data_IF_794003292038
#
_entry.id   IF_794003292038
#
_cell.length_a   1.000
_cell.length_b   1.000
_cell.length_c   1.000
_cell.angle_alpha   90.00
_cell.angle_beta   90.00
_cell.angle_gamma   90.00
#
_symmetry.space_group_name_H-M   'P 1'
#
loop_
_entity.id
_entity.type
_entity.pdbx_description
1 polymer ?
#
# COMPACT_ATOMS: atom_id res chain seq x y z
N UNK A 1 -0.88 -1.78 -35.33
CA UNK A 1 0.23 -0.54 -34.70
C UNK A 1 -0.36 -0.45 -33.54
N UNK A 2 -1.42 0.29 -33.25
CA UNK A 2 -1.99 0.48 -32.54
C UNK A 2 -2.36 -0.25 -31.42
N UNK A 3 -2.75 -1.32 -31.34
CA UNK A 3 -3.18 -2.29 -31.03
C UNK A 3 -1.86 -3.18 -30.24
N UNK A 4 -0.73 -3.50 -30.77
CA UNK A 4 0.41 -4.45 -30.89
C UNK A 4 1.17 -3.16 -29.85
N UNK A 5 1.34 -1.56 -29.55
CA UNK A 5 1.96 -0.70 -28.45
C UNK A 5 1.15 -0.86 -27.35
N UNK A 6 -0.46 -1.32 -27.82
CA UNK A 6 -1.41 -1.10 -26.12
C UNK A 6 -1.05 -2.56 -25.30
N UNK A 7 -0.68 -4.00 -26.23
CA UNK A 7 -0.23 -5.20 -25.45
C UNK A 7 1.44 -4.86 -24.71
N UNK A 8 2.28 -4.45 -25.61
CA UNK A 8 3.62 -4.20 -25.49
C UNK A 8 3.59 -3.28 -24.15
N UNK A 9 2.59 -2.29 -24.22
CA UNK A 9 2.69 -1.19 -22.44
C UNK A 9 2.03 -2.44 -21.83
N UNK A 10 1.14 -3.12 -21.98
CA UNK A 10 0.66 -4.27 -20.93
C UNK A 10 1.52 -5.26 -20.29
N UNK A 11 2.45 -5.66 -21.18
CA UNK A 11 3.48 -6.67 -20.46
C UNK A 11 4.66 -5.96 -19.65
N UNK A 12 4.34 -4.68 -20.39
CA UNK A 12 5.80 -3.78 -19.38
C UNK A 12 5.12 -3.71 -17.93
N UNK A 13 4.12 -3.61 -18.32
CA UNK A 13 3.54 -2.71 -16.82
C UNK A 13 3.20 -4.05 -16.18
N UNK A 14 2.47 -4.84 -16.25
CA UNK A 14 2.41 -6.27 -15.72
C UNK A 14 4.02 -6.70 -15.04
N UNK A 15 5.13 -7.05 -15.98
CA UNK A 15 6.45 -7.19 -15.31
C UNK A 15 7.07 -6.60 -14.05
N UNK A 16 6.76 -4.81 -14.62
CA UNK A 16 7.20 -4.19 -13.36
C UNK A 16 6.08 -3.91 -12.41
N UNK A 17 5.35 -4.32 -12.20
CA UNK A 17 4.49 -4.66 -10.96
C UNK A 17 4.77 -5.78 -10.46
N UNK A 18 5.25 -6.50 -11.36
CA UNK A 18 5.39 -8.24 -10.90
C UNK A 18 6.99 -8.15 -10.07
N UNK A 19 8.06 -7.29 -10.80
CA UNK A 19 8.93 -7.08 -10.03
C UNK A 19 9.14 -6.03 -8.97
N UNK A 20 8.06 -5.25 -8.73
CA UNK A 20 7.64 -4.47 -7.55
C UNK A 20 7.40 -5.43 -6.18
N UNK A 21 6.50 -6.24 -6.31
CA UNK A 21 5.83 -6.95 -5.60
C UNK A 21 6.41 -8.12 -5.12
N UNK A 22 7.14 -9.03 -6.24
CA UNK A 22 8.25 -9.51 -5.57
C UNK A 22 9.58 -9.21 -4.81
N UNK A 23 9.74 -8.09 -5.88
CA UNK A 23 10.81 -7.27 -4.80
C UNK A 23 10.81 -6.72 -3.15
N UNK A 24 9.60 -6.48 -3.21
CA UNK A 24 9.08 -5.94 -2.03
C UNK A 24 9.16 -6.70 -0.91
N UNK A 25 8.46 -8.08 -1.12
CA UNK A 25 8.21 -9.20 -0.55
C UNK A 25 9.70 -9.39 -0.43
N UNK A 26 10.48 -9.62 -1.33
CA UNK A 26 11.81 -10.43 -1.08
C UNK A 26 12.64 -9.47 0.19
N UNK A 27 12.92 -7.98 0.14
CA UNK A 27 13.20 -7.09 0.80
C UNK A 27 12.50 -6.75 2.28
N UNK A 28 11.31 -7.28 2.26
CA UNK A 28 10.39 -7.20 3.48
C UNK A 28 10.96 -8.84 4.12
N UNK A 29 10.98 -9.63 3.74
CA UNK A 29 11.79 -10.66 4.37
C UNK A 29 13.00 -10.94 4.99
N UNK A 30 13.75 -9.89 4.42
CA UNK A 30 15.10 -9.70 4.48
C UNK A 30 15.30 -8.50 6.38
N UNK A 31 14.11 -7.38 6.33
CA UNK A 31 14.19 -6.59 7.15
C UNK A 31 13.51 -7.71 8.21
N UNK A 32 12.82 -8.25 8.20
CA UNK A 32 12.28 -9.24 9.01
C UNK A 32 12.75 -10.08 9.88
N UNK A 33 13.97 -11.04 8.76
CA UNK A 33 14.85 -11.43 9.64
C UNK A 33 15.69 -10.81 10.80
N UNK A 34 16.35 -9.58 10.31
CA UNK A 34 17.12 -8.43 10.55
C UNK A 34 16.06 -7.96 11.74
N UNK A 35 15.17 -7.45 11.96
CA UNK A 35 14.28 -7.51 13.12
C UNK A 35 13.80 -8.27 14.35
N UNK A 36 14.23 -10.50 13.80
CA UNK A 36 14.25 -10.77 14.75
C UNK A 36 16.11 -11.40 15.03
N UNK A 37 16.59 -10.48 14.70
CA UNK A 37 18.24 -11.17 14.64
C UNK A 37 18.37 -12.15 14.21
N UNK A 38 18.13 -12.68 13.60
CA UNK A 38 18.42 -13.77 12.50
C UNK A 38 19.76 -13.71 11.63
N UNK A 39 19.67 -14.74 11.62
CA UNK A 39 21.52 -14.43 10.22
C UNK A 39 20.79 -14.09 9.13
N UNK A 40 20.91 -13.00 8.21
CA UNK A 40 20.58 -12.60 6.75
C UNK A 40 20.88 -13.61 5.80
N UNK A 41 19.23 -13.89 5.56
CA UNK A 41 19.05 -14.60 3.70
C UNK A 41 20.23 -14.03 2.78
N UNK A 42 20.29 -15.18 2.13
CA UNK A 42 21.38 -13.90 0.37
C UNK A 42 19.99 -13.67 0.10
N UNK A 43 20.29 -12.62 -0.78
CA UNK A 43 18.96 -11.96 -1.61
C UNK A 43 18.75 -12.84 -2.61
N UNK A 44 19.28 -13.69 -3.16
CA UNK A 44 18.77 -15.31 -3.82
C UNK A 44 17.71 -15.87 -3.50
N UNK A 45 17.84 -16.48 -2.32
CA UNK A 45 17.00 -17.20 -1.52
C UNK A 45 15.65 -16.58 -1.16
N UNK A 46 15.71 -14.81 -0.62
CA UNK A 46 14.88 -14.17 -0.26
C UNK A 46 13.93 -14.11 -1.02
N UNK A 47 14.22 -13.76 -2.57
CA UNK A 47 13.81 -13.76 -3.85
C UNK A 47 12.74 -15.18 -4.13
N UNK A 48 13.28 -16.25 -3.85
CA UNK A 48 13.19 -17.49 -4.15
C UNK A 48 11.79 -17.59 -3.39
N UNK A 49 12.12 -17.12 -2.18
CA UNK A 49 11.09 -17.69 -0.96
C UNK A 49 9.76 -16.38 -1.10
N UNK A 50 9.90 -15.31 -1.84
CA UNK A 50 9.07 -14.41 -1.85
C UNK A 50 8.42 -15.08 -2.94
N UNK A 51 8.78 -15.67 -3.93
CA UNK A 51 8.21 -16.15 -5.23
C UNK A 51 7.29 -17.24 -4.71
N UNK A 52 7.43 -17.76 -3.49
CA UNK A 52 7.18 -19.14 -3.28
C UNK A 52 5.78 -18.75 -2.26
N UNK A 53 6.13 -17.47 -1.18
CA UNK A 53 5.27 -17.13 -0.45
C UNK A 53 4.51 -16.30 -0.63
N UNK A 54 4.47 -14.99 -1.17
CA UNK A 54 4.32 -13.59 -1.52
C UNK A 54 2.67 -13.87 -1.99
N UNK A 55 2.18 -14.83 -3.28
CA UNK A 55 1.04 -15.24 -3.31
C UNK A 55 -0.05 -15.29 -2.54
N UNK A 56 0.58 -15.64 -0.71
CA UNK A 56 -0.61 -15.76 0.69
C UNK A 56 -0.99 -14.37 0.33
N UNK A 57 -0.44 -13.42 0.02
CA UNK A 57 -0.76 -11.99 0.47
C UNK A 57 -2.36 -11.43 -0.48
N UNK A 58 -1.51 -11.96 -1.88
CA UNK A 58 -2.54 -11.62 -2.67
C UNK A 58 -4.00 -12.43 -2.32
N UNK A 59 -3.62 -13.79 -1.82
CA UNK A 59 -5.10 -13.99 -1.07
C UNK A 59 -5.82 -13.36 -0.11
N UNK A 60 -4.93 -13.09 0.91
CA UNK A 60 -4.98 -12.17 1.90
C UNK A 60 -5.87 -11.07 1.64
N UNK A 61 -4.98 -10.27 0.39
CA UNK A 61 -5.70 -8.98 0.20
C UNK A 61 -7.39 -9.29 -0.79
N UNK A 62 -7.46 -10.21 -1.42
CA UNK A 62 -8.53 -10.54 -2.29
C UNK A 62 -9.64 -10.68 -1.50
N UNK A 63 -9.30 -11.77 -0.14
CA UNK A 63 -10.54 -11.94 0.84
C UNK A 63 -10.43 -10.96 1.67
N UNK A 64 -10.17 -9.52 2.00
CA UNK A 64 -9.89 -8.50 2.72
C UNK A 64 -11.08 -7.71 1.41
N UNK A 65 -10.55 -7.54 0.30
CA UNK A 65 -11.91 -6.61 -0.61
C UNK A 65 -13.06 -7.55 -1.01
N UNK A 66 -13.02 -8.81 -0.52
CA UNK A 66 -13.99 -9.47 -0.72
C UNK A 66 -15.08 -8.96 0.29
N UNK A 67 -14.66 -8.92 1.56
CA UNK A 67 -15.00 -8.78 2.53
C UNK A 67 -15.82 -7.11 2.79
N UNK A 68 -14.99 -6.46 2.28
CA UNK A 68 -15.60 -5.01 2.07
C UNK A 68 -16.51 -5.06 0.78
N UNK A 69 -16.25 -5.76 -0.27
CA UNK A 69 -17.59 -5.45 -1.21
C UNK A 69 -18.78 -6.12 -0.97
N UNK A 70 -18.89 -7.15 -0.02
CA UNK A 70 -20.14 -8.06 0.79
C UNK A 70 -20.81 -6.77 1.81
N UNK A 71 -19.63 -6.34 2.70
CA UNK A 71 -20.30 -4.68 3.21
C UNK A 71 -20.77 -3.62 2.29
N UNK A 72 -20.52 -3.52 1.37
CA UNK A 72 -20.80 -2.38 0.74
C UNK A 72 -22.16 -2.86 0.24
N UNK A 73 -22.20 -4.09 -0.52
CA UNK A 73 -23.71 -4.81 -0.93
C UNK A 73 -24.83 -4.63 -0.04
N UNK A 74 -24.36 -5.12 1.65
CA UNK A 74 -24.73 -5.31 1.98
C UNK A 74 -25.72 -3.44 2.63
N UNK A 75 -25.10 -2.82 2.64
CA UNK A 75 -25.31 -1.43 2.58
C UNK A 75 -25.98 -0.99 1.31
N UNK A 76 -25.84 -0.98 -0.20
CA UNK A 76 -26.48 -0.74 -0.71
C UNK A 76 -27.81 -1.35 -0.82
N UNK A 77 -27.97 -2.96 -0.11
CA UNK A 77 -29.81 -3.03 -0.34
C UNK A 77 -30.66 -2.69 0.48
N UNK A 78 -30.12 -2.58 1.68
CA UNK A 78 -31.10 -0.94 2.01
C UNK A 78 -31.80 0.34 1.76
N UNK A 79 -30.65 0.81 1.14
CA UNK A 79 -30.16 2.10 0.15
C UNK A 79 -31.50 2.03 -0.65
N UNK A 80 -31.23 1.03 -1.43
CA UNK A 80 -32.45 0.73 -3.14
C UNK A 80 -33.72 0.50 -2.21
N UNK A 81 -33.54 -0.02 -0.78
CA UNK A 81 -34.91 -0.32 -0.46
C UNK A 81 -36.06 1.27 -0.05
N UNK A 82 -34.89 1.90 0.32
CA UNK A 82 -35.55 3.39 0.33
C UNK A 82 -36.29 4.03 -0.51
N UNK A 83 -36.51 3.61 -1.72
CA UNK A 83 -37.64 3.64 -2.51
C UNK A 83 -39.18 3.87 -2.22
N UNK A 84 -39.00 3.14 -0.92
CA UNK A 84 -40.80 2.70 -0.75
C UNK A 84 -41.24 3.90 -0.17
N UNK A 85 -42.50 4.14 -0.19
CA UNK A 85 -43.05 5.75 0.08
C UNK A 85 -43.34 6.08 1.71
N UNK A 86 -43.62 5.11 2.16
CA UNK A 86 -44.10 5.16 3.72
C UNK A 86 -42.81 5.02 4.76
N UNK A 87 -41.90 3.85 4.33
CA UNK A 87 -40.54 3.72 5.09
C UNK A 87 -39.36 3.85 4.55
N UNK A 88 -39.47 4.41 3.34
CA UNK A 88 -38.09 4.84 2.70
C UNK A 88 -37.28 5.74 3.15
N UNK A 89 -37.74 7.00 3.70
CA UNK A 89 -37.06 7.98 4.50
C UNK A 89 -36.43 7.45 5.91
N UNK A 90 -37.12 6.90 6.58
CA UNK A 90 -36.61 6.13 7.75
C UNK A 90 -36.00 5.28 7.78
N UNK A 91 -35.64 3.81 6.46
CA UNK A 91 -34.40 3.07 5.76
C UNK A 91 -33.45 3.90 5.95
N UNK A 92 -33.22 5.27 4.73
CA UNK A 92 -32.36 6.03 4.24
C UNK A 92 -31.66 6.71 5.72
N UNK A 93 -32.19 7.12 6.80
CA UNK A 93 -31.68 8.00 7.44
C UNK A 93 -31.17 7.00 8.71
N UNK A 94 -31.73 6.07 9.09
CA UNK A 94 -31.17 5.24 9.79
C UNK A 94 -29.82 4.52 8.80
N UNK A 95 -29.81 3.53 7.68
CA UNK A 95 -28.38 3.16 6.71
C UNK A 95 -27.41 4.42 6.35
N UNK A 96 -27.42 5.33 6.21
CA UNK A 96 -26.47 6.53 6.04
C UNK A 96 -25.59 6.34 7.16
N UNK A 97 -26.45 7.23 9.02
CA UNK A 97 -25.02 6.87 9.56
C UNK A 97 -24.26 5.62 9.79
N UNK A 98 -25.24 4.66 9.69
CA UNK A 98 -24.65 3.28 10.20
C UNK A 98 -23.57 3.18 8.89
N UNK A 99 -23.87 3.33 7.70
CA UNK A 99 -22.60 2.98 6.85
C UNK A 99 -21.36 3.67 6.85
N UNK A 100 -21.74 5.26 7.20
CA UNK A 100 -20.69 5.66 7.00
C UNK A 100 -19.65 5.16 8.37
N UNK A 101 -20.04 4.94 9.63
CA UNK A 101 -19.53 4.46 10.81
C UNK A 101 -19.12 2.95 10.41
N UNK A 102 -19.38 2.30 9.62
CA UNK A 102 -19.08 0.46 9.34
C UNK A 102 -18.09 0.97 8.33
N UNK A 103 -18.06 2.06 7.21
CA UNK A 103 -17.26 2.21 6.07
C UNK A 103 -16.15 2.83 6.87
N UNK A 104 -16.03 3.53 7.78
CA UNK A 104 -15.13 4.02 8.46
C UNK A 104 -14.41 3.39 9.35
N UNK A 105 -14.66 2.46 10.02
CA UNK A 105 -14.04 2.07 10.92
C UNK A 105 -13.58 0.48 9.95
N UNK A 106 -14.16 0.62 9.07
CA UNK A 106 -13.42 -1.03 8.14
C UNK A 106 -12.19 0.08 7.16
N UNK A 107 -12.25 1.22 6.80
CA UNK A 107 -11.08 1.64 6.50
C UNK A 107 -10.08 1.90 6.82
N UNK A 108 -10.32 2.82 8.45
CA UNK A 108 -9.55 3.19 8.96
C UNK A 108 -8.93 1.52 9.99
N UNK A 109 -9.81 0.10 9.70
CA UNK A 109 -8.97 -0.82 10.27
C UNK A 109 -8.14 -1.44 8.80
N UNK A 110 -8.50 -1.48 8.07
CA UNK A 110 -7.51 -1.88 6.29
C UNK A 110 -6.56 -1.14 6.52
N UNK A 111 -6.65 0.27 6.70
CA UNK A 111 -5.28 1.03 6.29
C UNK A 111 -4.68 1.46 7.60
N UNK A 112 -5.22 1.24 8.87
CA UNK A 112 -4.43 1.27 10.05
C UNK A 112 -3.64 -0.09 10.33
N UNK A 113 -4.36 -1.03 10.33
CA UNK A 113 -3.60 -2.23 11.10
C UNK A 113 -3.92 -3.35 9.94
N UNK A 114 -4.96 -3.59 8.91
CA UNK A 114 -4.75 -4.59 8.13
C UNK A 114 -3.61 -4.55 6.62
N UNK A 115 -3.43 -3.48 6.29
CA UNK A 115 -2.26 -3.33 5.08
C UNK A 115 -0.95 -3.62 5.67
N UNK A 116 -0.49 -3.03 6.45
CA UNK A 116 0.64 -3.08 6.96
C UNK A 116 1.32 -4.15 8.20
N UNK A 117 0.11 -4.74 8.71
CA UNK A 117 0.36 -6.08 9.45
C UNK A 117 0.12 -7.24 8.56
N UNK A 118 -0.74 -7.59 7.49
CA UNK A 118 -0.81 -8.65 6.59
C UNK A 118 0.68 -8.88 5.74
N UNK A 119 1.46 -8.09 5.88
CA UNK A 119 2.54 -8.56 5.27
C UNK A 119 3.69 -9.00 6.07
N UNK A 120 4.09 -8.33 6.99
CA UNK A 120 4.85 -8.62 7.99
C UNK A 120 4.34 -10.13 8.76
N UNK A 121 3.41 -10.34 8.94
CA UNK A 121 2.74 -12.11 9.31
C UNK A 121 3.04 -13.16 8.04
N UNK A 122 2.95 -12.71 6.97
CA UNK A 122 3.41 -13.97 5.94
C UNK A 122 4.78 -13.82 6.21
N UNK A 123 5.51 -12.89 6.51
CA UNK A 123 7.34 -13.07 6.09
C UNK A 123 7.82 -13.50 7.77
N UNK A 124 6.88 -13.49 8.60
CA UNK A 124 7.11 -14.31 9.80
C UNK A 124 6.93 -15.82 9.37
N UNK A 125 6.11 -16.01 8.76
CA UNK A 125 5.74 -17.54 8.25
C UNK A 125 4.32 -17.97 8.51
N UNK A 126 3.57 -17.11 8.31
CA UNK A 126 2.07 -17.42 8.79
C UNK A 126 1.51 -18.33 7.61
N UNK A 127 0.49 -19.03 7.61
CA UNK A 127 -0.52 -19.23 6.99
C UNK A 127 -1.56 -18.32 6.58
N UNK A 128 -2.56 -18.33 5.72
CA UNK A 128 -3.43 -17.39 4.91
C UNK A 128 -4.55 -16.93 6.00
N UNK A 129 -5.21 -18.34 6.95
CA UNK A 129 -5.70 -18.26 7.80
C UNK A 129 -5.16 -18.36 8.98
N UNK A 130 -4.00 -18.17 9.75
CA UNK A 130 -3.53 -17.80 10.68
C UNK A 130 -3.44 -16.46 10.82
N UNK A 131 -3.10 -15.58 9.89
CA UNK A 131 -3.15 -14.20 8.80
C UNK A 131 -4.48 -13.54 9.32
N UNK A 132 -4.89 -14.27 8.73
CA UNK A 132 -6.63 -13.46 9.06
C UNK A 132 -7.01 -13.66 10.47
N UNK A 133 -6.64 -14.65 11.15
CA UNK A 133 -7.49 -14.94 12.80
C UNK A 133 -6.37 -13.98 13.88
N UNK A 134 -5.06 -13.40 13.27
CA UNK A 134 -4.27 -12.72 13.90
C UNK A 134 -4.77 -10.93 13.40
N UNK A 135 -5.27 -10.77 12.59
CA UNK A 135 -5.69 -9.07 12.28
C UNK A 135 -7.20 -9.48 12.84
N UNK A 136 -8.21 -10.41 12.58
CA UNK A 136 -9.35 -10.04 13.24
C UNK A 136 -8.91 -9.64 14.98
N UNK A 137 -8.15 -10.19 15.08
CA UNK A 137 -7.88 -10.58 16.99
C UNK A 137 -7.38 -9.01 17.17
N UNK A 138 -6.45 -8.59 16.50
CA UNK A 138 -6.24 -6.71 16.08
C UNK A 138 -7.51 -6.28 15.74
N UNK A 139 -8.24 -6.90 15.08
CA UNK A 139 -9.17 -5.74 14.99
C UNK A 139 -10.27 -5.65 16.32
N UNK A 140 -10.72 -6.40 16.78
CA UNK A 140 -10.96 -6.67 17.84
C UNK A 140 -11.16 -6.21 19.10
N UNK A 141 -9.49 -6.74 19.47
CA UNK A 141 -9.35 -6.52 21.07
C UNK A 141 -8.46 -5.60 21.25
N UNK A 142 -7.54 -4.98 19.77
CA UNK A 142 -6.94 -3.98 20.24
C UNK A 142 -6.80 -2.62 19.18
N UNK A 143 -7.72 -2.57 18.70
CA UNK A 143 -7.81 -1.73 17.42
C UNK A 143 -7.60 -0.46 18.09
N UNK A 144 -7.70 0.08 18.70
CA UNK A 144 -6.83 1.75 18.75
C UNK A 144 -5.45 1.62 19.58
N UNK A 145 -5.28 0.66 20.17
CA UNK A 145 -3.95 0.66 20.34
C UNK A 145 -2.70 0.01 19.32
N UNK A 146 -2.99 -0.30 18.35
CA UNK A 146 -2.51 -1.39 16.70
C UNK A 146 -2.42 0.30 15.88
N UNK A 147 -3.87 0.37 15.95
CA UNK A 147 -4.52 1.93 14.83
C UNK A 147 -3.32 3.33 15.47
N UNK A 148 -3.25 3.17 16.76
CA UNK A 148 -1.93 4.00 16.96
C UNK A 148 -0.59 4.22 16.68
N UNK A 149 -0.43 3.17 17.45
CA UNK A 149 0.99 2.70 16.75
C UNK A 149 1.60 2.86 14.98
N UNK A 150 0.67 2.55 14.40
CA UNK A 150 0.70 2.48 13.20
C UNK A 150 0.44 3.38 12.28
N UNK A 151 -0.76 4.06 12.94
CA UNK A 151 -0.72 5.63 12.19
C UNK A 151 0.29 6.63 12.53
N UNK A 152 1.34 6.52 13.59
CA UNK A 152 2.71 7.15 14.19
C UNK A 152 3.08 7.26 12.75
N UNK A 153 3.63 5.50 12.76
CA UNK A 153 4.62 5.35 11.85
C UNK A 153 4.24 5.34 10.57
N UNK A 154 2.75 5.26 10.27
CA UNK A 154 2.41 5.74 8.95
C UNK A 154 2.66 7.05 8.18
N UNK A 155 2.11 7.99 9.75
CA UNK A 155 2.30 9.69 9.65
C UNK A 155 3.35 9.97 9.34
N UNK A 156 4.31 9.51 10.41
CA UNK A 156 5.70 9.72 10.05
C UNK A 156 6.39 9.54 8.68
N UNK A 157 6.26 8.29 8.48
CA UNK A 157 6.51 7.68 6.99
C UNK A 157 6.11 8.68 6.16
N UNK A 158 5.09 9.18 5.65
CA UNK A 158 4.49 10.22 5.15
C UNK A 158 4.87 11.20 4.67
N UNK A 159 4.86 11.91 6.05
CA UNK A 159 5.29 13.55 6.15
C UNK A 159 6.65 12.98 5.67
N UNK A 160 7.62 12.58 5.94
CA UNK A 160 9.11 12.16 5.53
C UNK A 160 9.30 12.18 3.54
N UNK A 161 7.95 11.07 3.67
CA UNK A 161 7.89 10.89 2.44
C UNK A 161 7.26 12.01 0.77
N UNK A 162 6.49 12.28 2.25
CA UNK A 162 6.23 14.07 1.03
C UNK A 162 7.28 14.92 1.23
N UNK A 163 7.68 15.16 2.59
CA UNK A 163 8.76 15.94 2.24
C UNK A 163 10.18 15.77 0.99
N UNK A 164 10.29 14.34 1.17
CA UNK A 164 10.96 14.37 0.09
C UNK A 164 10.63 14.37 -1.56
N UNK A 165 9.44 13.55 -1.40
CA UNK A 165 8.39 14.15 -2.71
C UNK A 165 8.26 15.49 -3.23
N UNK A 166 8.40 16.53 -2.26
CA UNK A 166 8.16 18.16 -2.64
C UNK A 166 9.83 18.22 -3.07
N UNK A 167 10.56 18.09 -2.37
CA UNK A 167 11.83 17.93 -2.75
C UNK A 167 12.63 17.57 -4.43
N UNK A 168 12.07 16.43 -4.41
CA UNK A 168 12.24 15.70 -5.86
C UNK A 168 11.33 16.97 -6.65
N UNK A 169 10.01 16.63 -6.64
CA UNK A 169 9.08 17.22 -7.93
C UNK A 169 9.84 18.55 -7.77
N UNK A 170 9.94 19.44 -6.86
CA UNK A 170 10.48 20.92 -6.84
C UNK A 170 11.64 21.36 -7.88
N UNK A 171 12.67 20.12 -7.17
CA UNK A 171 13.82 20.32 -7.95
C UNK A 171 13.74 19.44 -9.62
N UNK A 172 12.73 18.75 -9.75
CA UNK A 172 12.46 18.49 -10.66
C UNK A 172 12.19 19.11 -11.92
N UNK A 173 11.02 20.11 -11.33
CA UNK A 173 10.06 21.19 -12.50
C UNK A 173 11.08 22.76 -12.19
N UNK A 174 11.93 22.51 -11.22
CA UNK A 174 13.43 24.02 -11.28
C UNK A 174 14.07 23.45 -12.71
N UNK A 175 14.80 22.40 -12.27
CA UNK A 175 15.31 21.92 -14.04
C UNK A 175 14.69 22.28 -15.28
N UNK A 176 13.59 21.22 -15.06
CA UNK A 176 12.32 21.53 -16.27
C UNK A 176 12.35 22.73 -16.85
N UNK A 177 11.98 24.23 -15.61
CA UNK A 177 12.00 25.26 -15.94
C UNK A 177 13.09 25.85 -16.36
N UNK A 178 14.45 25.61 -16.05
CA UNK A 178 15.72 25.94 -16.05
C UNK A 178 16.09 25.91 -17.50
N UNK A 179 15.51 24.32 -18.20
CA UNK A 179 15.39 24.34 -19.54
C UNK A 179 14.53 24.86 -20.70
N UNK A 180 13.30 24.84 -19.73
CA UNK A 180 12.56 25.58 -20.47
C UNK A 180 12.93 26.93 -21.04
N UNK A 181 13.60 27.88 -20.14
CA UNK A 181 14.23 29.28 -20.49
C UNK A 181 15.17 29.28 -21.32
N UNK A 182 16.00 27.78 -21.33
CA UNK A 182 17.18 27.83 -22.37
C UNK A 182 16.39 27.50 -23.69
N UNK A 183 15.09 26.93 -24.30
CA UNK A 183 14.53 26.18 -24.99
C UNK A 183 13.47 27.48 -25.90
N UNK A 184 13.22 28.59 -24.57
CA UNK A 184 12.64 29.61 -25.43
C UNK A 184 13.50 30.33 -26.36
N UNK A 185 14.49 29.89 -26.63
CA UNK A 185 15.32 30.27 -28.12
C UNK A 185 15.34 29.98 -29.07
N UNK A 186 14.95 28.15 -29.00
CA UNK A 186 14.81 27.44 -30.01
C UNK A 186 13.14 26.81 -30.14
N UNK A 187 12.41 27.79 -30.49
CA UNK A 187 11.11 26.92 -31.12
C UNK A 187 10.05 26.45 -29.97
N UNK A 188 9.02 27.20 -29.40
CA UNK A 188 8.52 26.92 -28.75
C UNK A 188 7.33 25.53 -28.58
N UNK A 189 8.04 24.74 -29.20
CA UNK A 189 7.07 23.29 -28.96
C UNK A 189 7.03 22.57 -27.21
N UNK A 190 5.68 22.23 -27.03
CA UNK A 190 5.88 21.61 -25.89
C UNK A 190 6.46 20.75 -25.49
N UNK A 191 7.64 21.22 -24.11
CA UNK A 191 8.52 20.47 -23.54
C UNK A 191 8.13 19.23 -23.25
N UNK A 192 7.12 18.67 -22.68
CA UNK A 192 6.25 17.64 -22.47
C UNK A 192 6.00 16.48 -23.22
N UNK A 193 5.80 17.00 -24.84
CA UNK A 193 5.49 15.95 -25.94
C UNK A 193 6.76 15.81 -26.57
N UNK A 194 7.88 16.42 -26.38
CA UNK A 194 9.51 15.97 -26.72
C UNK A 194 10.33 14.99 -25.88
N UNK A 195 11.12 14.66 -27.08
CA UNK A 195 11.79 13.15 -26.70
C UNK A 195 12.47 13.47 -25.36
N UNK A 196 12.94 14.77 -24.96
CA UNK A 196 13.66 15.21 -24.17
C UNK A 196 12.55 15.45 -22.91
N UNK A 197 11.24 15.98 -22.68
CA UNK A 197 10.24 15.85 -21.72
C UNK A 197 10.07 14.46 -21.13
N UNK A 198 10.02 13.44 -21.90
CA UNK A 198 10.18 12.17 -21.58
C UNK A 198 11.26 11.28 -21.22
N UNK A 199 12.19 11.82 -21.33
CA UNK A 199 13.50 11.39 -20.55
C UNK A 199 13.47 11.75 -19.26
N UNK A 200 13.08 13.24 -19.24
CA UNK A 200 13.00 14.12 -18.21
C UNK A 200 12.23 13.29 -17.01
N UNK A 201 10.89 12.93 -17.74
CA UNK A 201 9.46 12.38 -16.94
C UNK A 201 10.24 10.70 -16.16
N UNK A 202 11.07 10.27 -16.94
CA UNK A 202 11.71 8.34 -16.83
C UNK A 202 12.72 8.94 -15.62
N UNK A 203 13.77 10.05 -15.84
CA UNK A 203 15.15 10.52 -15.12
C UNK A 203 14.08 10.78 -13.72
N UNK A 204 13.18 11.15 -13.80
CA UNK A 204 12.68 12.68 -12.37
C UNK A 204 11.61 11.05 -11.37
N UNK A 205 11.60 10.22 -12.31
CA UNK A 205 10.39 8.92 -11.97
C UNK A 205 11.42 8.13 -10.99
N UNK A 206 12.82 7.40 -11.45
CA UNK A 206 13.81 6.79 -11.17
C UNK A 206 14.56 7.76 -10.07
N UNK A 207 14.55 9.07 -9.99
CA UNK A 207 15.24 10.10 -8.82
C UNK A 207 13.92 9.19 -7.58
N UNK A 208 12.53 10.03 -7.74
CA UNK A 208 11.72 9.89 -6.90
C UNK A 208 11.30 8.03 -6.54
N UNK A 209 11.77 7.35 -7.23
CA UNK A 209 11.95 6.03 -6.33
C UNK A 209 12.87 5.71 -5.65
N UNK A 210 14.58 5.98 -5.65
CA UNK A 210 15.26 6.07 -5.15
C UNK A 210 14.98 6.83 -4.09
N UNK A 211 14.72 7.95 -3.84
CA UNK A 211 14.30 8.98 -2.76
C UNK A 211 13.50 8.49 -1.90
N UNK A 212 12.30 7.47 -2.28
CA UNK A 212 11.44 6.92 -1.62
C UNK A 212 12.25 5.23 -1.10
N UNK A 213 13.19 4.89 -1.05
CA UNK A 213 13.49 3.90 -0.70
C UNK A 213 13.94 3.75 0.86
N UNK A 214 14.69 5.22 1.40
CA UNK A 214 14.95 4.99 2.44
C UNK A 214 13.70 5.30 3.68
N UNK A 215 12.73 5.99 2.97
CA UNK A 215 11.19 6.07 3.62
C UNK A 215 10.63 4.75 3.68
N UNK A 216 10.89 3.84 2.82
CA UNK A 216 10.13 2.66 2.48
C UNK A 216 10.47 1.71 3.29
N UNK A 217 12.08 1.54 3.14
CA UNK A 217 12.56 0.53 4.52
C UNK A 217 12.53 0.68 5.89
N UNK A 218 12.21 2.34 6.14
CA UNK A 218 12.10 2.71 7.79
C UNK A 218 10.60 2.06 8.06
N UNK A 219 9.69 2.37 7.17
CA UNK A 219 8.50 1.65 7.28
C UNK A 219 8.49 0.83 7.71
N UNK A 220 9.19 -0.72 6.41
CA UNK A 220 9.33 -1.89 6.92
C UNK A 220 9.63 -2.30 8.19
N UNK A 221 10.81 -1.49 8.29
CA UNK A 221 11.44 -1.99 9.76
C UNK A 221 10.39 -1.94 11.09
N UNK A 222 9.67 -0.37 11.12
CA UNK A 222 8.52 0.10 11.71
C UNK A 222 7.21 -0.66 12.13
N UNK A 223 6.94 -1.61 10.65
CA UNK A 223 5.78 -2.70 10.37
C UNK A 223 6.14 -3.46 11.08
N UNK A 224 7.32 -4.60 10.99
CA UNK A 224 7.57 -5.63 11.31
C UNK A 224 8.07 -6.00 12.83
N UNK A 225 8.25 -4.46 13.38
CA UNK A 225 8.76 -4.16 14.72
C UNK A 225 7.27 -4.55 15.53
N UNK A 226 6.21 -3.82 15.09
CA UNK A 226 5.49 -3.61 15.56
C UNK A 226 4.45 -5.01 15.52
N UNK A 227 4.59 -5.54 14.32
CA UNK A 227 3.80 -6.70 13.92
C UNK A 227 4.73 -8.10 15.16
N UNK A 228 5.88 -7.80 16.03
CA UNK A 228 6.51 -8.43 16.27
C UNK A 228 5.96 -8.46 17.98
N UNK A 229 5.84 -7.03 18.44
CA UNK A 229 5.19 -6.76 19.53
C UNK A 229 4.22 -7.36 20.07
N UNK A 230 3.10 -7.04 19.00
CA UNK A 230 2.19 -7.63 19.05
C UNK A 230 1.80 -8.75 19.29
N UNK A 231 2.82 -9.44 18.20
CA UNK A 231 2.36 -11.58 18.61
C UNK A 231 3.20 -11.57 19.57
N UNK A 232 4.10 -11.22 20.58
CA UNK A 232 4.67 -11.34 22.12
C UNK A 232 3.71 -10.99 22.61
N UNK A 233 2.83 -10.00 22.93
CA UNK A 233 2.00 -9.94 23.61
C UNK A 233 1.17 -11.17 23.71
N UNK A 234 0.08 -11.05 22.81
CA UNK A 234 -0.75 -12.49 22.22
C UNK A 234 -0.14 -13.69 23.11
N UNK A 235 1.10 -13.83 23.33
CA UNK A 235 1.78 -15.19 23.75
C UNK A 235 1.12 -14.75 25.22
N UNK A 236 2.23 -13.84 25.79
CA UNK A 236 2.21 -13.65 27.48
C UNK A 236 0.79 -13.58 28.11
N UNK A 237 -0.61 -13.60 27.47
CA UNK A 237 -1.31 -13.68 27.96
C UNK A 237 -2.49 -15.47 28.25
N UNK A 238 -1.52 -16.15 27.66
CA UNK A 238 -2.02 -17.44 27.81
C UNK A 238 -1.13 -18.07 29.05
#
# INVERSE_FOLDING_TARGET
MARDNALWGALQGGAALTAAFYGSNAAGLLIMDQTRGQPLREVGQALRDALATAHRLLVVALLVLLTLAVLVAALLLPLAASRLPLVGPWIFALTVPVGVVLLGAATLGVVAVVAPLAAPAIWAGCGVLDCLRFLREQLRARLLHAALLMSAVSLLTAAVAGLVGFVVVSGGRAGLFGYGLRSLGAAGAPVAASAHGMAALIGGGVVFALALLLPGLVYLRGACAVYLALSEEAVGEE
#
